data_IF_047134017381
#
_entry.id   IF_047134017381
#
_cell.length_a   1.000
_cell.length_b   1.000
_cell.length_c   1.000
_cell.angle_alpha   90.00
_cell.angle_beta   90.00
_cell.angle_gamma   90.00
#
_symmetry.space_group_name_H-M   'P 1'
#
loop_
_entity.id
_entity.type
_entity.pdbx_description
1 polymer ?
#
# COMPACT_ATOMS: atom_id res chain seq x y z
N UNK A 1 -7.28 -0.88 -1.65
CA UNK A 1 -6.88 -0.37 -0.66
C UNK A 1 -5.41 -0.58 -1.32
N UNK A 2 -4.45 0.02 -0.17
CA UNK A 2 -2.86 0.34 -0.16
C UNK A 2 -2.79 -0.24 1.04
N UNK A 3 -1.42 -1.64 1.15
CA UNK A 3 -1.08 -2.04 2.56
C UNK A 3 0.39 -1.41 2.39
N UNK A 4 0.92 -2.09 3.82
CA UNK A 4 2.34 -2.32 3.85
C UNK A 4 3.07 -0.76 4.38
N UNK A 5 2.97 -0.02 3.85
CA UNK A 5 3.38 1.60 4.00
C UNK A 5 4.49 2.28 3.53
N UNK A 6 4.93 3.11 2.87
CA UNK A 6 6.16 3.50 2.54
C UNK A 6 6.86 4.34 3.45
N UNK A 7 7.99 5.01 2.56
CA UNK A 7 9.21 5.66 3.41
C UNK A 7 8.66 6.55 3.83
N UNK A 8 7.72 7.64 3.44
CA UNK A 8 7.08 8.80 3.72
C UNK A 8 6.15 8.45 4.79
N UNK A 9 5.52 7.24 5.32
CA UNK A 9 4.64 6.84 6.22
C UNK A 9 5.06 6.83 7.36
N UNK A 10 4.07 7.58 8.42
CA UNK A 10 4.65 7.52 9.64
C UNK A 10 4.09 6.01 10.42
N UNK A 11 5.59 5.59 11.59
CA UNK A 11 5.25 3.74 11.66
C UNK A 11 3.69 3.65 12.18
N UNK A 12 3.14 4.49 12.69
CA UNK A 12 1.39 3.73 13.01
C UNK A 12 0.72 3.04 11.88
N UNK A 13 0.94 4.10 10.58
CA UNK A 13 0.59 3.41 9.45
C UNK A 13 1.02 1.95 9.06
N UNK A 14 2.39 1.76 9.04
CA UNK A 14 3.06 0.48 8.54
C UNK A 14 2.39 -1.22 9.43
N UNK A 15 1.57 -0.96 9.98
CA UNK A 15 1.01 -1.80 10.47
C UNK A 15 0.22 -2.77 9.46
N UNK A 16 0.36 -4.39 9.57
CA UNK A 16 0.06 -5.12 8.69
C UNK A 16 -1.84 -4.89 8.64
N UNK A 17 -2.61 -4.51 9.75
CA UNK A 17 -4.42 -4.34 10.25
C UNK A 17 -4.09 -2.77 9.00
N UNK A 18 -3.91 -2.03 9.26
CA UNK A 18 -3.88 -0.77 8.58
C UNK A 18 -4.27 -0.48 6.90
N UNK A 19 -5.26 -0.05 6.56
CA UNK A 19 -5.77 0.17 4.89
C UNK A 19 -5.87 1.54 4.68
N UNK A 20 -5.50 1.95 3.72
CA UNK A 20 -5.24 2.96 3.34
C UNK A 20 -5.78 2.87 1.86
N UNK A 21 -6.42 4.03 1.55
CA UNK A 21 -7.42 4.61 0.92
C UNK A 21 -6.84 5.84 -0.39
N UNK A 22 -6.84 6.07 -1.70
CA UNK A 22 -6.84 6.84 -2.47
C UNK A 22 -7.77 6.60 -3.70
N UNK A 23 -8.41 7.85 -4.33
CA UNK A 23 -8.71 7.80 -5.74
C UNK A 23 -8.15 7.01 -6.37
N UNK A 24 -8.71 6.07 -7.91
CA UNK A 24 -7.93 5.08 -8.55
C UNK A 24 -7.02 5.87 -9.35
N UNK A 25 -7.79 7.32 -9.47
CA UNK A 25 -6.63 7.69 -10.35
C UNK A 25 -5.66 8.77 -10.15
N UNK A 26 -5.45 8.25 -9.07
CA UNK A 26 -4.18 9.41 -8.12
C UNK A 26 -3.28 8.88 -7.91
N UNK A 27 -2.29 9.61 -8.58
CA UNK A 27 -0.70 8.97 -9.02
C UNK A 27 0.30 9.77 -7.61
N UNK A 28 0.10 8.62 -6.53
CA UNK A 28 0.56 9.19 -5.63
C UNK A 28 2.35 8.41 -5.64
N UNK A 29 3.63 9.30 -5.50
CA UNK A 29 4.39 9.29 -6.01
C UNK A 29 5.11 7.73 -4.87
N UNK A 30 4.35 7.39 -3.98
CA UNK A 30 5.13 6.35 -2.91
C UNK A 30 4.15 4.98 -3.21
N UNK A 31 3.39 5.41 -3.95
CA UNK A 31 2.52 4.11 -4.29
C UNK A 31 3.10 3.12 -5.20
N UNK A 32 2.87 1.40 -5.30
CA UNK A 32 3.49 0.46 -6.18
C UNK A 32 2.83 -0.57 -5.96
N UNK A 33 3.09 -1.82 -6.41
CA UNK A 33 2.48 -2.40 -6.87
C UNK A 33 2.94 -4.02 -6.54
N UNK A 34 2.54 -4.87 -6.25
CA UNK A 34 3.25 -6.28 -6.14
C UNK A 34 2.57 -7.61 -6.66
N UNK A 35 3.27 -8.19 -7.04
CA UNK A 35 2.87 -9.28 -8.43
C UNK A 35 2.40 -10.25 -6.96
N UNK A 36 1.15 -11.07 -7.62
CA UNK A 36 1.32 -12.49 -6.51
C UNK A 36 0.59 -13.49 -7.65
N UNK A 37 1.15 -15.03 -7.16
CA UNK A 37 0.89 -15.87 -8.07
C UNK A 37 -0.25 -17.12 -7.21
N UNK A 38 -0.84 -17.72 -8.14
CA UNK A 38 -1.47 -18.79 -7.27
C UNK A 38 -0.64 -19.63 -6.81
N UNK A 39 -1.09 -20.30 -5.88
CA UNK A 39 -0.17 -21.36 -5.08
C UNK A 39 -0.54 -22.56 -6.31
N UNK A 40 0.65 -23.37 -6.01
CA UNK A 40 0.74 -24.77 -6.87
C UNK A 40 -0.76 -25.28 -6.80
#
# INVERSE_FOLDING_TARGET
VIRGGSWDDLPRRCRSAFRLSYPPDYRVYNVGFRVACPAP
#
